data_IF_825293876188
#
_entry.id   IF_825293876188
#
_cell.length_a   1.000
_cell.length_b   1.000
_cell.length_c   1.000
_cell.angle_alpha   90.00
_cell.angle_beta   90.00
_cell.angle_gamma   90.00
#
_symmetry.space_group_name_H-M   'P 1'
#
loop_
_entity.id
_entity.type
_entity.pdbx_description
1 polymer ?
#
# COMPACT_ATOMS: atom_id res chain seq x y z
N UNK A 1 -0.01 14.23 11.36
CA UNK A 1 -1.05 14.03 11.74
C UNK A 1 0.16 12.28 12.40
N UNK A 2 -0.67 11.46 13.91
CA UNK A 2 0.11 10.31 13.73
C UNK A 2 -0.67 9.28 13.80
N UNK A 3 0.38 8.16 13.00
CA UNK A 3 -0.15 6.90 12.30
C UNK A 3 -0.89 6.08 13.26
N UNK A 4 -0.27 6.07 14.51
CA UNK A 4 -0.36 5.52 15.72
C UNK A 4 1.09 4.58 15.66
N UNK A 5 1.06 3.26 16.68
CA UNK A 5 2.18 2.19 16.86
C UNK A 5 2.07 1.66 15.52
N UNK A 6 1.33 1.50 14.68
CA UNK A 6 1.50 1.12 13.38
C UNK A 6 2.11 1.82 11.94
N UNK A 7 2.27 2.66 12.46
CA UNK A 7 2.65 3.98 11.33
C UNK A 7 4.23 3.36 11.34
N UNK A 8 4.74 2.75 12.01
CA UNK A 8 5.94 2.43 12.23
C UNK A 8 6.79 0.78 11.84
N UNK A 9 5.02 0.04 11.57
CA UNK A 9 5.38 -1.21 11.11
C UNK A 9 6.01 -1.27 9.60
N UNK A 10 7.24 -1.89 10.17
CA UNK A 10 8.40 -2.42 8.66
C UNK A 10 7.42 -2.82 7.64
N UNK A 11 7.64 -2.62 6.18
CA UNK A 11 7.14 -3.33 5.41
C UNK A 11 7.82 -4.36 4.49
N UNK A 12 7.30 -5.31 4.47
CA UNK A 12 8.03 -6.42 3.39
C UNK A 12 9.17 -5.98 2.81
N UNK A 13 10.05 -6.53 2.39
CA UNK A 13 11.43 -6.15 1.20
C UNK A 13 10.99 -5.91 0.07
N UNK A 14 10.86 -6.59 -0.51
CA UNK A 14 9.76 -6.18 -1.80
C UNK A 14 8.63 -4.92 -1.99
N UNK A 15 8.12 -4.80 -0.96
CA UNK A 15 7.72 -3.33 -0.63
C UNK A 15 8.66 -1.79 -0.78
N UNK A 16 9.47 -2.54 0.41
CA UNK A 16 10.44 -1.43 0.27
C UNK A 16 11.71 -1.58 -0.76
N UNK A 17 11.86 -2.36 -1.52
CA UNK A 17 12.46 -2.36 -2.62
C UNK A 17 11.79 -1.42 -3.75
N UNK A 18 10.73 -1.96 -4.08
CA UNK A 18 10.27 -1.13 -4.96
C UNK A 18 9.24 -0.18 -4.80
N UNK A 19 9.13 1.16 -3.67
CA UNK A 19 8.49 2.62 -2.88
C UNK A 19 9.95 2.86 -2.31
N UNK A 20 10.71 2.13 -2.21
CA UNK A 20 11.86 2.92 -1.02
C UNK A 20 12.16 3.81 -0.11
N UNK A 21 11.12 3.18 0.87
CA UNK A 21 10.23 3.28 2.05
C UNK A 21 10.35 2.22 3.04
N UNK A 22 10.57 2.54 4.19
CA UNK A 22 10.94 1.76 5.24
C UNK A 22 9.91 0.80 6.52
N UNK A 23 8.51 2.54 6.00
CA UNK A 23 7.43 1.54 7.17
C UNK A 23 6.17 2.22 6.04
N UNK A 24 5.07 1.47 6.93
CA UNK A 24 3.72 1.70 6.42
C UNK A 24 3.24 3.10 6.44
N UNK A 25 3.63 3.65 7.38
CA UNK A 25 3.55 5.50 7.28
C UNK A 25 4.12 5.97 5.66
N UNK A 26 5.33 5.95 5.96
CA UNK A 26 6.07 6.23 4.58
C UNK A 26 5.41 5.88 3.26
N UNK A 27 5.58 4.73 3.02
CA UNK A 27 4.69 4.01 2.29
C UNK A 27 2.65 4.96 1.35
N UNK A 28 2.27 5.10 3.06
CA UNK A 28 0.79 5.93 3.05
C UNK A 28 0.94 7.26 3.17
N UNK A 29 2.36 8.58 3.41
CA UNK A 29 2.30 9.35 3.03
C UNK A 29 3.17 9.48 1.30
N UNK A 30 3.96 8.76 0.70
CA UNK A 30 3.90 8.79 -0.78
C UNK A 30 2.31 8.37 -1.44
N UNK A 31 2.25 7.56 -0.95
CA UNK A 31 0.77 7.42 -1.70
C UNK A 31 -0.65 8.77 -1.73
N UNK A 32 -0.42 9.44 -0.51
CA UNK A 32 -0.99 10.00 -0.59
C UNK A 32 -2.13 9.82 0.38
N UNK A 33 -1.96 8.58 1.21
CA UNK A 33 -3.40 7.97 1.97
C UNK A 33 -2.77 8.71 3.27
N UNK A 34 -2.65 9.75 3.87
CA UNK A 34 -2.63 10.33 4.93
C UNK A 34 -3.40 10.26 5.56
N UNK A 35 -4.57 10.45 5.75
CA UNK A 35 -5.71 10.18 6.75
C UNK A 35 -6.47 9.18 6.88
N UNK A 36 -5.57 7.93 6.79
CA UNK A 36 -6.03 6.66 7.26
C UNK A 36 -5.34 6.12 8.32
N UNK A 37 -6.25 5.81 9.49
CA UNK A 37 -5.07 4.90 11.04
C UNK A 37 -4.60 3.78 10.17
N UNK A 38 -3.26 2.93 10.59
CA UNK A 38 -2.70 1.62 10.35
C UNK A 38 -3.50 0.70 10.82
N UNK A 39 -4.35 0.44 10.80
CA UNK A 39 -5.03 -0.64 11.88
C UNK A 39 -4.54 -2.11 11.55
N UNK A 40 -4.44 -3.20 12.71
CA UNK A 40 -4.32 -4.50 12.07
C UNK A 40 -4.95 -5.06 10.65
N UNK A 41 -6.08 -4.14 10.64
CA UNK A 41 -7.15 -4.93 9.56
C UNK A 41 -6.73 -4.87 8.39
N UNK A 42 -6.36 -3.06 8.16
CA UNK A 42 -5.44 -2.69 7.27
C UNK A 42 -4.51 -2.98 6.32
N UNK A 43 -3.79 -3.90 7.39
CA UNK A 43 -2.48 -4.41 6.94
C UNK A 43 -2.80 -5.73 6.42
N UNK A 44 -3.72 -6.53 7.16
CA UNK A 44 -4.66 -7.85 6.32
C UNK A 44 -5.15 -7.75 4.86
N UNK A 45 -5.92 -6.84 4.71
CA UNK A 45 -6.39 -6.00 3.39
C UNK A 45 -5.24 -6.01 2.68
N UNK A 46 -4.14 -4.89 3.00
CA UNK A 46 -2.92 -4.67 2.23
C UNK A 46 -2.53 -6.03 1.87
N UNK A 47 -2.09 -6.85 2.69
CA UNK A 47 -1.34 -8.25 2.45
C UNK A 47 -2.49 -9.24 1.54
N UNK A 48 -3.83 -9.03 1.68
CA UNK A 48 -4.53 -9.65 0.33
C UNK A 48 -4.63 -9.24 -0.86
N UNK A 49 -4.64 -8.19 -0.83
CA UNK A 49 -4.65 -6.98 -2.26
C UNK A 49 -2.63 -7.19 -2.50
N UNK A 50 -2.30 -7.33 -2.00
CA UNK A 50 -0.95 -7.67 -2.56
C UNK A 50 -0.63 -8.62 -3.18
N UNK A 51 -1.26 -10.24 -2.42
CA UNK A 51 -0.86 -11.47 -3.01
C UNK A 51 -2.01 -11.50 -4.52
N UNK A 52 -3.05 -11.00 -4.09
CA UNK A 52 -3.72 -10.80 -5.28
C UNK A 52 -3.34 -10.11 -6.27
N UNK A 53 -2.25 -8.95 -6.15
CA UNK A 53 -1.92 -8.45 -7.28
C UNK A 53 -0.55 -8.93 -7.90
N UNK A 54 0.22 -10.09 -7.00
CA UNK A 54 1.08 -11.03 -7.20
C UNK A 54 0.97 -12.18 -7.80
N UNK A 55 -0.62 -12.98 -7.61
CA UNK A 55 -1.42 -13.98 -8.38
C UNK A 55 -1.85 -12.95 -9.91
N UNK A 56 -1.57 -11.85 -10.15
CA UNK A 56 -1.85 -11.31 -11.86
C UNK A 56 -2.95 -10.30 -11.74
N UNK A 57 -3.62 -10.59 -9.98
CA UNK A 57 -5.03 -9.55 -10.31
C UNK A 57 -4.50 -8.23 -9.68
N UNK A 58 -4.00 -7.48 -10.57
CA UNK A 58 -4.01 -5.84 -10.55
C UNK A 58 -5.62 -4.98 -10.40
N UNK A 59 -6.49 -5.82 -10.39
CA UNK A 59 -7.84 -4.66 -10.25
C UNK A 59 -8.20 -4.59 -8.67
N UNK A 60 -7.71 -6.12 -8.13
CA UNK A 60 -7.50 -6.16 -6.49
C UNK A 60 -7.29 -5.47 -5.70
N UNK A 61 -5.53 -4.99 -5.97
CA UNK A 61 -4.97 -4.29 -5.68
C UNK A 61 -5.06 -2.81 -5.75
N UNK A 62 -5.58 -1.96 -6.75
CA UNK A 62 -6.26 -1.10 -7.34
C UNK A 62 -7.44 -0.75 -6.52
N UNK A 63 -8.11 -1.13 -6.43
CA UNK A 63 -9.12 -1.41 -5.60
C UNK A 63 -9.05 -0.72 -4.03
N UNK A 64 -8.28 -1.51 -3.57
CA UNK A 64 -7.90 -1.17 -2.36
C UNK A 64 -6.71 0.02 -2.02
N UNK A 65 -6.37 0.43 -3.14
CA UNK A 65 -5.70 1.68 -2.89
C UNK A 65 -6.48 2.34 -3.20
N UNK A 66 -7.46 2.74 -3.91
CA UNK A 66 -8.44 3.51 -4.47
C UNK A 66 -9.77 3.27 -3.09
N UNK A 67 -10.37 2.84 -3.12
CA UNK A 67 -11.47 2.86 -2.17
C UNK A 67 -11.31 2.42 -1.00
N UNK A 68 -10.11 1.83 -0.61
CA UNK A 68 -9.50 1.28 0.83
C UNK A 68 -8.72 2.62 1.57
N UNK A 69 -7.77 2.97 0.56
CA UNK A 69 -6.58 4.21 1.20
C UNK A 69 -6.91 5.52 0.45
N UNK A 70 -8.12 5.87 -0.25
CA UNK A 70 -8.07 7.04 -1.10
C UNK A 70 -7.20 7.37 -1.79
N UNK A 71 -5.92 6.37 -2.26
CA UNK A 71 -5.15 7.15 -3.27
C UNK A 71 -6.34 7.44 -4.49
N UNK A 72 -5.88 8.52 -5.24
CA UNK A 72 -6.33 8.77 -6.98
C UNK A 72 -6.26 7.83 -7.61
N UNK A 73 -7.00 7.36 -8.31
CA UNK A 73 -6.79 5.97 -9.28
C UNK A 73 -5.26 6.51 -10.14
N UNK A 74 -5.41 7.67 -10.85
CA UNK A 74 -3.64 7.41 -11.43
C UNK A 74 -2.63 7.22 -10.71
N UNK A 75 -2.72 7.85 -9.26
CA UNK A 75 -1.80 7.51 -8.34
C UNK A 75 -1.14 5.91 -8.07
N UNK A 76 -2.31 5.11 -8.26
CA UNK A 76 -2.91 3.85 -7.46
C UNK A 76 -2.25 3.09 -9.10
N UNK A 77 -2.59 2.89 -9.99
CA UNK A 77 -2.23 2.71 -11.22
C UNK A 77 -0.57 2.90 -11.17
N UNK A 78 0.18 4.21 -11.09
CA UNK A 78 1.66 4.45 -11.21
C UNK A 78 2.16 3.48 -10.21
N UNK A 79 1.23 3.34 -9.11
CA UNK A 79 2.16 2.69 -7.68
C UNK A 79 2.37 0.96 -7.94
N UNK A 80 1.33 0.64 -8.34
CA UNK A 80 1.00 -0.96 -9.45
C UNK A 80 1.93 -0.66 -10.43
N UNK A 81 2.22 -0.05 -10.89
CA UNK A 81 3.22 0.05 -11.96
C UNK A 81 4.71 0.00 -11.41
N UNK A 82 4.79 0.35 -10.49
CA UNK A 82 6.40 0.38 -10.09
C UNK A 82 6.73 -1.23 -8.78
N UNK A 83 5.55 -1.57 -8.63
CA UNK A 83 5.17 -3.37 -8.25
C UNK A 83 6.40 -4.18 -9.03
N UNK A 84 7.10 -4.54 -8.75
CA UNK A 84 7.90 -5.74 -9.91
C UNK A 84 6.64 -6.62 -10.03
N UNK A 85 6.21 -6.09 -11.59
CA UNK A 85 5.72 -7.85 -12.40
C UNK A 85 6.62 -8.79 -12.16
N UNK A 86 5.90 -9.92 -11.68
CA UNK A 86 6.48 -11.38 -12.00
C UNK A 86 6.26 -12.02 -13.58
#
# INVERSE_FOLDING_TARGET
>A
MDLGTWGSYRLPEQLRSAYGVDTAQALADQLGAKDMPITPELIAEAEAAFRAYRSGDTATGRRFLVETLGVDEHRADEALAKLPTL
#
